data_IF_417599978212
#
_entry.id   IF_417599978212
#
_cell.length_a   1.000
_cell.length_b   1.000
_cell.length_c   1.000
_cell.angle_alpha   90.00
_cell.angle_beta   90.00
_cell.angle_gamma   90.00
#
_symmetry.space_group_name_H-M   'P 1'
#
loop_
_entity.id
_entity.type
_entity.pdbx_description
1 polymer ?
#
# COMPACT_ATOMS: atom_id res chain seq x y z
N UNK A 1 10.81 -0.32 7.57
CA UNK A 1 10.31 -0.04 9.75
C UNK A 1 11.46 -0.70 10.19
N UNK A 2 12.77 -1.14 9.86
CA UNK A 2 13.60 -1.96 11.08
C UNK A 2 14.43 -0.83 11.90
N UNK A 3 14.81 0.35 11.21
CA UNK A 3 14.91 1.34 11.79
C UNK A 3 14.14 2.05 13.09
N UNK A 4 13.07 2.26 12.44
CA UNK A 4 12.21 3.00 14.09
C UNK A 4 12.06 1.60 15.17
N UNK A 5 11.99 0.26 14.60
CA UNK A 5 11.90 -0.51 15.29
C UNK A 5 12.92 -0.45 16.69
N UNK A 6 13.97 -0.08 16.28
CA UNK A 6 15.28 -0.42 16.76
C UNK A 6 15.83 1.43 17.36
N UNK A 7 15.48 2.44 17.25
CA UNK A 7 15.26 3.75 17.88
C UNK A 7 14.86 4.36 18.04
N UNK A 8 14.85 5.71 18.12
CA UNK A 8 13.97 7.07 18.70
C UNK A 8 13.77 7.47 17.57
N UNK A 9 13.41 6.92 15.98
CA UNK A 9 12.91 7.42 14.77
C UNK A 9 12.04 7.14 14.59
N UNK A 10 11.23 8.30 13.48
CA UNK A 10 9.71 7.72 13.13
C UNK A 10 10.10 7.63 11.59
N UNK A 11 9.14 6.71 10.94
CA UNK A 11 9.08 6.66 9.54
C UNK A 11 7.60 6.73 8.92
N UNK A 12 7.62 7.33 7.34
CA UNK A 12 6.30 7.31 7.27
C UNK A 12 6.03 6.09 6.74
N UNK A 13 4.83 5.88 6.75
CA UNK A 13 4.10 4.80 5.71
C UNK A 13 3.04 4.91 5.22
N UNK A 14 3.15 4.43 3.85
CA UNK A 14 1.65 4.78 3.07
C UNK A 14 0.42 4.20 3.97
N UNK A 15 -0.25 5.21 3.71
CA UNK A 15 -1.97 4.32 4.37
C UNK A 15 -3.50 4.89 3.86
N UNK A 16 -4.52 3.77 4.25
CA UNK A 16 -5.45 4.22 3.29
C UNK A 16 -6.33 5.09 4.61
N UNK A 17 -7.09 6.47 4.48
CA UNK A 17 -7.71 6.45 5.20
C UNK A 17 -9.65 6.71 4.64
N UNK A 18 -10.17 6.33 5.19
CA UNK A 18 -10.59 5.72 6.75
C UNK A 18 -10.92 3.63 6.32
N UNK A 19 -10.12 2.80 5.89
CA UNK A 19 -10.63 1.97 5.64
C UNK A 19 -9.63 0.66 5.67
N UNK A 20 -9.60 -0.19 5.77
CA UNK A 20 -9.06 -1.69 7.07
C UNK A 20 -7.82 -1.64 6.59
N UNK A 21 -6.95 -2.40 8.12
CA UNK A 21 -5.25 -2.17 7.84
C UNK A 21 -5.06 -2.72 6.82
N UNK A 22 -3.80 -2.08 6.32
CA UNK A 22 -3.37 -2.24 5.13
C UNK A 22 -2.25 -3.29 5.37
N UNK A 23 -1.39 -4.24 4.76
CA UNK A 23 -0.40 -4.50 5.10
C UNK A 23 0.37 -4.23 5.79
N UNK A 24 0.84 -3.27 5.37
CA UNK A 24 2.13 -1.96 6.39
C UNK A 24 1.61 -1.47 7.51
N UNK A 25 0.53 -1.11 7.60
CA UNK A 25 -0.20 -0.77 8.70
C UNK A 25 -0.15 -2.08 10.22
N UNK A 26 -0.32 -3.07 9.45
CA UNK A 26 -0.31 -4.57 10.52
C UNK A 26 1.08 -4.81 10.98
N UNK A 27 1.70 -4.28 9.72
CA UNK A 27 3.36 -4.94 10.20
C UNK A 27 4.41 -4.12 11.01
N UNK A 28 3.42 -2.65 11.22
CA UNK A 28 3.79 -1.94 12.11
C UNK A 28 3.53 -2.67 13.47
N UNK A 29 2.18 -2.32 13.52
CA UNK A 29 1.89 -2.84 14.51
C UNK A 29 2.43 -5.07 15.26
N UNK A 30 2.59 -5.78 14.25
CA UNK A 30 3.46 -6.74 14.64
C UNK A 30 4.84 -6.70 15.36
N UNK A 31 5.40 -5.60 14.71
CA UNK A 31 6.77 -5.26 15.01
C UNK A 31 6.46 -4.27 16.05
N UNK A 32 5.91 -3.54 17.04
CA UNK A 32 5.39 -3.18 18.32
C UNK A 32 5.59 -2.00 18.09
N UNK A 33 4.96 -1.20 16.85
CA UNK A 33 5.59 0.04 16.78
C UNK A 33 4.14 0.51 16.83
N UNK A 34 3.81 1.90 17.60
CA UNK A 34 2.65 2.85 17.57
C UNK A 34 2.66 3.50 15.90
N UNK A 35 1.13 3.80 15.86
CA UNK A 35 0.31 4.39 14.11
C UNK A 35 0.69 6.20 14.81
N UNK A 36 0.99 6.92 14.10
CA UNK A 36 1.14 8.29 14.63
C UNK A 36 0.06 8.96 13.20
N UNK A 37 -0.93 9.88 13.88
CA UNK A 37 -1.41 10.46 12.61
C UNK A 37 -0.70 11.43 12.06
N UNK A 38 -0.46 11.59 11.39
CA UNK A 38 0.58 13.24 10.44
C UNK A 38 -0.38 14.17 10.61
N UNK A 39 0.08 15.31 11.05
CA UNK A 39 -0.41 16.43 11.91
C UNK A 39 -0.82 17.61 10.46
N UNK A 40 -0.29 16.93 9.01
CA UNK A 40 -0.06 17.32 7.57
C UNK A 40 -1.41 16.96 7.01
N UNK A 41 -1.82 17.78 6.28
CA UNK A 41 -2.17 17.67 4.44
C UNK A 41 -1.69 17.56 3.91
N UNK A 42 -1.74 15.55 3.54
CA UNK A 42 -0.85 15.63 2.63
C UNK A 42 -1.45 14.78 1.40
N UNK A 43 -0.69 14.99 0.22
CA UNK A 43 -1.00 15.04 -1.21
C UNK A 43 -1.12 13.06 -1.21
N UNK A 44 -2.10 13.02 -2.07
CA UNK A 44 -2.42 11.40 -2.16
C UNK A 44 -1.43 10.61 -2.76
N UNK A 45 -0.60 9.53 -2.44
CA UNK A 45 0.39 8.37 -3.17
C UNK A 45 -0.34 7.71 -4.28
N UNK A 46 0.29 8.08 -5.73
CA UNK A 46 -0.23 7.51 -6.78
C UNK A 46 0.42 6.36 -6.26
N UNK A 47 0.00 4.89 -6.41
CA UNK A 47 0.63 4.01 -6.56
C UNK A 47 0.24 3.22 -8.14
N UNK A 48 1.22 3.00 -9.10
CA UNK A 48 1.11 2.52 -10.41
C UNK A 48 1.77 1.48 -10.59
N UNK A 49 1.11 0.18 -11.70
CA UNK A 49 2.05 -0.60 -12.15
C UNK A 49 2.60 0.30 -13.90
N UNK A 50 4.00 -0.41 -14.33
CA UNK A 50 4.00 -0.04 -15.77
C UNK A 50 4.84 -1.02 -16.03
N UNK A 51 4.92 -1.11 -17.31
CA UNK A 51 5.33 -2.54 -18.43
C UNK A 51 5.50 -1.84 -19.55
N UNK A 52 6.56 -2.37 -20.34
CA UNK A 52 6.91 -2.10 -22.11
C UNK A 52 6.21 -2.72 -22.69
N UNK A 53 5.35 -1.76 -23.61
CA UNK A 53 4.31 -2.57 -23.97
C UNK A 53 4.51 -3.88 -25.49
N UNK A 54 5.47 -4.09 -25.75
CA UNK A 54 6.00 -5.48 -26.14
C UNK A 54 5.33 -6.56 -25.21
N UNK A 55 5.05 -6.44 -23.75
CA UNK A 55 4.64 -7.20 -22.97
C UNK A 55 3.08 -7.14 -22.79
N UNK A 56 2.10 -6.38 -23.47
CA UNK A 56 1.15 -5.89 -23.51
C UNK A 56 0.10 -7.33 -23.29
N UNK A 57 0.50 -7.62 -24.02
CA UNK A 57 -0.27 -9.34 -25.20
C UNK A 57 0.39 -10.05 -24.40
N UNK A 58 1.00 -10.32 -23.30
CA UNK A 58 1.95 -11.45 -22.66
C UNK A 58 0.60 -12.01 -21.80
N UNK A 59 0.37 -13.33 -21.64
CA UNK A 59 -0.51 -13.66 -20.72
C UNK A 59 0.17 -13.80 -19.60
N UNK A 60 1.20 -14.17 -19.25
CA UNK A 60 1.72 -14.34 -17.66
C UNK A 60 1.63 -12.82 -16.80
N UNK A 61 2.01 -11.86 -17.86
CA UNK A 61 1.60 -10.38 -17.40
C UNK A 61 0.46 -10.02 -17.07
N UNK A 62 -0.65 -10.48 -18.18
CA UNK A 62 -2.14 -10.08 -18.11
C UNK A 62 -2.62 -10.77 -16.63
N UNK A 63 -2.17 -12.04 -16.80
CA UNK A 63 -2.20 -13.06 -15.01
C UNK A 63 -1.99 -12.17 -14.35
N UNK A 64 -0.70 -11.51 -14.39
CA UNK A 64 0.01 -10.81 -12.63
C UNK A 64 -0.70 -9.54 -12.48
N UNK A 65 -0.99 -9.11 -13.39
CA UNK A 65 -1.71 -7.32 -13.38
C UNK A 65 -2.39 -7.61 -13.53
N UNK A 66 -3.36 -8.30 -13.36
CA UNK A 66 -4.93 -8.71 -12.74
C UNK A 66 -5.10 -9.49 -11.05
N UNK A 67 -4.28 -9.81 -11.03
CA UNK A 67 -3.73 -10.71 -9.14
C UNK A 67 -3.68 -9.93 -8.48
N UNK A 68 -2.63 -8.87 -8.81
CA UNK A 68 -2.19 -7.91 -8.43
C UNK A 68 -3.41 -6.79 -7.90
N UNK A 69 -4.27 -6.49 -9.07
CA UNK A 69 -5.40 -5.33 -9.07
C UNK A 69 -6.54 -6.40 -7.62
N UNK A 70 -6.58 -7.43 -8.14
CA UNK A 70 -7.58 -7.98 -6.98
C UNK A 70 -7.21 -8.15 -5.72
N UNK A 71 -6.14 -8.26 -5.55
CA UNK A 71 -5.36 -8.76 -3.87
C UNK A 71 -5.57 -6.75 -3.65
N UNK A 72 -5.17 -6.12 -4.41
CA UNK A 72 -5.51 -4.68 -3.85
C UNK A 72 -7.05 -3.77 -3.40
N UNK A 73 -7.91 -4.78 -4.35
CA UNK A 73 -8.85 -3.89 -3.86
C UNK A 73 -9.67 -4.65 -2.53
N UNK A 74 -9.59 -3.36 -1.80
CA UNK A 74 -10.50 -3.72 -0.48
C UNK A 74 -12.26 -3.72 -0.84
N UNK A 75 -12.95 -4.34 -0.50
CA UNK A 75 -13.98 -4.83 -0.67
C UNK A 75 -15.01 -3.73 0.23
N UNK A 76 -15.41 -2.74 -0.47
CA UNK A 76 -16.21 -1.92 -0.07
C UNK A 76 -16.12 0.19 -0.93
N UNK A 77 -15.60 -0.15 -2.03
CA UNK A 77 -15.90 0.98 -2.70
C UNK A 77 -17.17 0.98 -3.95
N UNK A 78 -18.13 1.82 -3.52
CA UNK A 78 -19.17 1.45 -3.89
C UNK A 78 -19.07 2.05 -5.37
N UNK A 79 -19.25 1.22 -6.55
CA UNK A 79 -19.26 1.82 -8.14
C UNK A 79 -20.06 2.82 -8.38
N UNK A 80 -20.03 3.93 -8.48
CA UNK A 80 -20.57 5.00 -9.52
C UNK A 80 -20.17 5.29 -10.88
#
# INVERSE_FOLDING_TARGET
MTLATRSDVVCLVPAAPPAPPLPLTDDAIALGLFLLDIPLELPPLTIGMAWHPRHTADGAHHWLRNAIRRTLRTPGSPTT
#
